data_IF_760105674058
#
_entry.id   IF_760105674058
#
_cell.length_a   1.000
_cell.length_b   1.000
_cell.length_c   1.000
_cell.angle_alpha   90.00
_cell.angle_beta   90.00
_cell.angle_gamma   90.00
#
_symmetry.space_group_name_H-M   'P 1'
#
loop_
_entity.id
_entity.type
_entity.pdbx_description
1 polymer ?
#
# COMPACT_ATOMS: atom_id res chain seq x y z
N UNK A 1 13.75 -0.46 22.78
CA UNK A 1 12.97 -0.72 21.41
C UNK A 1 12.31 -0.01 21.15
N UNK A 2 12.40 0.74 19.63
CA UNK A 2 11.65 1.67 19.40
C UNK A 2 10.04 1.24 18.82
N UNK A 3 9.09 2.22 18.71
CA UNK A 3 7.71 2.16 18.68
C UNK A 3 6.98 3.24 18.48
N UNK A 4 5.94 2.92 17.32
CA UNK A 4 5.27 4.10 16.80
C UNK A 4 3.95 4.12 18.13
N UNK A 5 3.66 5.23 18.95
CA UNK A 5 3.24 5.56 20.17
C UNK A 5 1.37 6.08 19.69
N UNK A 6 1.45 6.95 18.94
CA UNK A 6 0.31 7.46 18.03
C UNK A 6 0.44 7.31 16.70
N UNK A 7 -0.58 7.46 15.74
CA UNK A 7 -0.58 7.61 14.44
C UNK A 7 -2.00 7.75 13.80
N UNK A 8 -1.85 8.31 13.16
CA UNK A 8 -3.53 9.28 12.46
C UNK A 8 -3.54 9.80 11.31
N UNK A 9 -4.56 10.29 10.36
CA UNK A 9 -4.31 10.47 9.14
C UNK A 9 -4.44 12.05 9.17
N UNK A 10 -3.18 12.24 8.11
CA UNK A 10 -2.79 13.85 7.88
C UNK A 10 -3.51 14.40 6.63
N UNK A 11 -4.13 14.78 6.05
CA UNK A 11 -4.62 14.81 4.67
C UNK A 11 -4.33 13.72 3.98
N UNK A 12 -4.13 13.32 2.81
CA UNK A 12 -3.60 12.39 1.87
C UNK A 12 -2.71 11.25 2.51
N UNK A 13 -1.99 11.41 3.58
CA UNK A 13 -1.14 10.99 4.37
C UNK A 13 -1.25 10.50 5.84
N UNK A 14 -0.15 10.77 6.36
CA UNK A 14 -0.04 9.81 8.24
C UNK A 14 0.37 10.84 8.78
N UNK A 15 0.14 11.20 9.80
CA UNK A 15 1.12 11.42 11.35
C UNK A 15 1.15 10.48 12.60
N UNK A 16 2.53 10.62 13.16
CA UNK A 16 2.61 9.95 13.98
C UNK A 16 3.75 10.14 14.93
N UNK A 17 3.72 9.73 16.27
CA UNK A 17 4.66 9.67 17.18
C UNK A 17 5.35 8.87 17.38
N UNK A 18 6.79 8.88 17.33
CA UNK A 18 7.67 7.26 17.48
C UNK A 18 8.56 7.69 18.31
N UNK A 19 8.21 6.69 19.59
CA UNK A 19 9.53 6.87 20.92
C UNK A 19 10.72 5.67 20.52
N UNK A 20 11.86 6.42 20.87
CA UNK A 20 13.25 5.81 20.71
C UNK A 20 13.62 4.90 21.81
N UNK A 21 14.43 4.10 21.65
CA UNK A 21 14.96 3.50 22.61
C UNK A 21 15.31 3.91 24.23
N UNK A 22 15.87 5.78 23.63
CA UNK A 22 16.77 5.85 24.68
C UNK A 22 15.21 7.20 25.18
N UNK A 23 14.00 7.05 25.05
CA UNK A 23 13.11 7.80 25.54
C UNK A 23 12.71 9.08 24.66
N UNK A 24 13.21 9.29 23.51
CA UNK A 24 13.23 10.38 22.64
C UNK A 24 12.14 10.32 21.85
N UNK A 25 11.26 11.43 21.87
CA UNK A 25 10.09 11.23 20.80
C UNK A 25 9.99 12.11 19.77
N UNK A 26 10.02 11.37 18.47
CA UNK A 26 10.27 11.94 17.51
C UNK A 26 8.76 12.16 15.99
N UNK A 27 8.11 13.43 16.47
CA UNK A 27 7.18 13.39 15.67
C UNK A 27 7.75 13.23 13.92
N UNK A 28 6.95 12.70 13.69
CA UNK A 28 6.96 12.17 12.03
C UNK A 28 5.95 12.39 11.13
N UNK A 29 5.79 12.91 9.71
CA UNK A 29 4.75 12.51 8.93
C UNK A 29 4.70 12.02 7.29
N UNK A 30 3.97 11.47 7.02
CA UNK A 30 4.18 10.59 5.88
C UNK A 30 3.40 11.78 4.99
N UNK A 31 3.68 12.40 3.80
CA UNK A 31 2.56 13.28 3.28
C UNK A 31 1.28 12.91 2.14
N UNK A 32 2.43 11.29 1.60
CA UNK A 32 0.93 11.04 0.38
C UNK A 32 0.81 9.64 0.78
N UNK A 33 1.47 9.33 1.35
CA UNK A 33 1.02 7.45 1.61
C UNK A 33 0.64 7.40 2.77
N UNK A 34 -1.10 6.76 2.69
CA UNK A 34 -2.01 6.86 3.96
C UNK A 34 -1.48 5.40 4.51
N UNK A 35 -1.69 4.65 5.67
CA UNK A 35 -2.20 3.73 5.81
C UNK A 35 -0.67 2.85 6.75
N UNK A 36 -0.62 2.57 7.58
CA UNK A 36 -0.40 1.96 8.92
C UNK A 36 1.36 1.54 8.62
N UNK A 37 1.13 0.80 7.41
CA UNK A 37 2.70 0.24 6.65
C UNK A 37 3.55 1.24 6.32
N UNK A 38 2.58 2.47 5.82
CA UNK A 38 4.07 3.62 5.32
C UNK A 38 4.37 4.14 7.05
N UNK A 39 3.50 4.32 7.83
CA UNK A 39 3.86 4.87 9.25
C UNK A 39 5.32 4.42 10.24
N UNK A 40 5.00 2.65 9.70
CA UNK A 40 6.13 1.83 10.11
C UNK A 40 6.84 1.78 9.47
N UNK A 41 7.18 2.08 8.03
CA UNK A 41 8.42 2.09 7.21
C UNK A 41 9.09 3.56 7.49
N UNK A 42 8.27 4.25 7.67
CA UNK A 42 8.79 5.87 7.88
C UNK A 42 9.72 5.62 9.34
N UNK A 43 8.69 4.84 11.01
CA UNK A 43 9.50 5.07 11.93
C UNK A 43 10.64 3.85 11.63
N UNK A 44 10.75 2.82 11.05
CA UNK A 44 11.98 2.09 11.12
C UNK A 44 13.05 2.66 10.00
N UNK A 45 12.86 4.06 9.21
CA UNK A 45 13.64 4.91 8.51
C UNK A 45 14.81 5.63 9.93
N UNK A 46 13.40 6.39 10.56
CA UNK A 46 13.89 7.24 11.50
C UNK A 46 14.70 6.43 12.77
N UNK A 47 14.53 5.73 13.34
CA UNK A 47 15.20 4.79 14.22
C UNK A 47 16.14 4.11 13.46
N UNK A 48 16.37 4.19 12.58
CA UNK A 48 17.76 3.53 11.78
C UNK A 48 18.91 4.56 11.93
N UNK A 49 18.34 6.22 11.65
CA UNK A 49 19.08 7.28 11.94
C UNK A 49 19.84 7.32 12.74
N UNK A 50 18.50 7.38 13.73
CA UNK A 50 18.93 7.47 15.36
C UNK A 50 19.96 6.13 15.39
N UNK A 51 20.45 4.91 15.35
CA UNK A 51 20.66 3.85 15.40
C UNK A 51 22.38 4.57 15.25
N UNK A 52 22.63 5.74 14.29
CA UNK A 52 23.35 5.62 13.59
C UNK A 52 24.11 7.05 14.11
N UNK A 53 23.95 7.42 14.95
CA UNK A 53 24.01 8.38 15.56
C UNK A 53 23.79 10.28 14.86
N UNK A 54 22.63 9.64 13.52
CA UNK A 54 22.46 11.40 13.18
C UNK A 54 21.51 12.36 13.70
N UNK A 55 20.95 13.27 13.12
CA UNK A 55 20.27 14.01 13.55
C UNK A 55 18.81 13.65 13.02
N UNK A 56 17.94 12.88 14.15
CA UNK A 56 16.97 12.53 14.16
C UNK A 56 15.83 13.16 13.79
N UNK A 57 15.59 14.06 13.97
CA UNK A 57 14.62 15.26 14.43
C UNK A 57 14.72 15.96 12.82
N UNK A 58 16.16 16.28 12.40
CA UNK A 58 16.21 16.85 11.03
C UNK A 58 15.80 15.65 9.97
N UNK A 59 16.00 14.49 10.61
CA UNK A 59 15.72 13.36 8.89
C UNK A 59 13.43 13.59 9.45
N UNK A 60 13.01 13.96 10.39
CA UNK A 60 12.10 14.13 10.73
C UNK A 60 10.57 14.81 9.70
N UNK A 61 11.68 16.23 9.50
CA UNK A 61 11.29 17.24 8.62
C UNK A 61 11.52 16.93 7.31
N UNK A 62 12.95 16.66 6.79
CA UNK A 62 13.23 15.75 5.87
C UNK A 62 11.78 14.95 5.09
N UNK A 63 11.51 13.78 5.86
CA UNK A 63 10.31 12.72 5.78
C UNK A 63 9.43 13.79 5.32
N UNK A 64 8.59 14.70 6.30
CA UNK A 64 7.70 15.11 5.82
C UNK A 64 7.59 16.19 4.16
N UNK A 65 8.46 16.13 3.65
CA UNK A 65 8.73 16.79 2.40
C UNK A 65 8.68 15.86 1.82
N UNK A 66 8.85 14.18 1.80
CA UNK A 66 8.99 13.28 1.07
C UNK A 66 7.43 12.82 0.19
N UNK A 67 7.72 13.28 -1.19
CA UNK A 67 6.93 13.18 -1.81
C UNK A 67 6.45 11.43 -2.61
N UNK A 68 6.66 10.71 -1.65
CA UNK A 68 6.17 9.16 -1.87
C UNK A 68 7.42 9.01 -2.89
N UNK A 69 7.00 7.46 -3.54
CA UNK A 69 7.61 6.68 -4.73
C UNK A 69 6.37 6.39 -5.90
N UNK A 70 6.65 6.83 -6.79
CA UNK A 70 5.65 6.81 -8.12
C UNK A 70 5.49 4.93 -7.72
N UNK A 71 4.09 4.93 -7.91
CA UNK A 71 3.35 3.96 -8.25
C UNK A 71 3.12 2.92 -6.68
N UNK A 72 3.17 3.78 -5.86
CA UNK A 72 3.29 3.64 -4.24
C UNK A 72 2.04 4.82 -3.51
N UNK A 73 0.41 4.19 -3.61
CA UNK A 73 -0.09 5.02 -3.11
C UNK A 73 0.03 6.36 -4.26
N UNK A 74 0.06 6.61 -5.69
CA UNK A 74 0.40 7.27 -6.56
C UNK A 74 -0.63 8.24 -6.66
N UNK A 75 -1.00 9.62 -6.08
CA UNK A 75 -2.02 10.64 -6.49
C UNK A 75 -1.85 10.92 -8.36
N UNK A 76 -2.23 10.04 -9.19
CA UNK A 76 -2.34 10.26 -10.90
C UNK A 76 -3.40 11.92 -10.76
N UNK A 77 -4.09 11.86 -10.19
CA UNK A 77 -5.12 12.79 -10.94
C UNK A 77 -6.19 13.09 -9.91
N UNK A 78 -7.51 13.98 -10.20
CA UNK A 78 -8.34 14.40 -10.13
C UNK A 78 -9.61 14.80 -11.02
N UNK A 79 -10.59 13.99 -11.29
CA UNK A 79 -11.47 14.72 -12.21
C UNK A 79 -13.21 14.36 -11.72
N UNK A 80 -13.99 15.58 -12.04
CA UNK A 80 -15.60 15.15 -11.68
C UNK A 80 -15.92 14.21 -10.44
N UNK A 81 -14.47 15.06 -9.27
CA UNK A 81 -14.94 14.01 -8.33
C UNK A 81 -14.41 12.69 -8.14
N UNK A 82 -13.98 11.80 -9.06
CA UNK A 82 -13.11 11.35 -9.23
C UNK A 82 -11.89 10.97 -8.93
N UNK A 83 -11.49 10.15 -7.77
CA UNK A 83 -9.60 10.61 -7.84
C UNK A 83 -8.88 9.26 -7.83
N UNK A 84 -7.96 9.35 -8.91
CA UNK A 84 -7.26 8.07 -9.33
C UNK A 84 -5.71 8.03 -8.42
N UNK A 85 -5.51 6.82 -8.26
CA UNK A 85 -4.59 6.85 -7.40
C UNK A 85 -3.92 5.08 -8.15
N UNK A 86 -2.60 5.47 -8.48
CA UNK A 86 -1.82 3.91 -8.96
C UNK A 86 -1.03 3.40 -7.79
N UNK A 87 -1.23 2.47 -7.82
CA UNK A 87 -0.31 1.91 -7.30
C UNK A 87 0.61 0.28 -7.19
N UNK A 88 1.46 -0.02 -7.01
CA UNK A 88 2.31 -1.47 -7.37
C UNK A 88 1.60 -2.63 -6.63
N UNK A 89 0.59 -2.85 -5.90
CA UNK A 89 0.37 -3.73 -5.15
C UNK A 89 0.01 -5.10 -5.74
N UNK A 90 0.90 -6.41 -5.33
CA UNK A 90 -0.12 -7.29 -6.80
C UNK A 90 0.37 -8.96 -5.56
N UNK A 91 0.89 -8.63 -3.87
CA UNK A 91 0.51 -9.39 -3.27
C UNK A 91 -0.84 -9.36 -2.44
N UNK A 92 -1.85 -10.33 -1.88
CA UNK A 92 -2.80 -9.76 -0.95
C UNK A 92 -2.28 -8.89 -0.12
N UNK A 93 -1.66 -9.28 0.67
CA UNK A 93 -0.86 -8.11 1.64
C UNK A 93 -0.90 -6.41 1.19
N UNK A 94 -0.38 -6.40 0.23
CA UNK A 94 -0.45 -5.57 -0.53
C UNK A 94 -1.21 -4.83 -1.10
N UNK A 95 -2.34 -5.41 -1.30
CA UNK A 95 -3.55 -5.31 -2.31
C UNK A 95 -4.49 -4.47 -0.92
N UNK A 96 -4.93 -5.61 0.13
CA UNK A 96 -5.76 -4.94 1.14
C UNK A 96 -5.03 -4.02 2.04
N UNK A 97 -3.94 -3.69 2.17
CA UNK A 97 -3.15 -2.80 2.75
C UNK A 97 -3.63 -1.61 2.21
N UNK A 98 -3.61 -1.70 0.81
CA UNK A 98 -3.51 -0.49 -0.41
C UNK A 98 -5.60 0.29 -0.34
N UNK A 99 -6.01 -0.72 -0.14
CA UNK A 99 -7.59 -0.67 -0.22
C UNK A 99 -7.96 -0.27 1.21
N UNK A 100 -7.26 -1.10 2.27
CA UNK A 100 -7.66 -0.53 3.40
C UNK A 100 -7.12 1.19 3.69
N UNK A 101 -5.64 1.61 3.46
CA UNK A 101 -5.72 2.66 3.22
C UNK A 101 -6.46 3.63 2.62
N UNK A 102 -7.29 3.51 1.47
CA UNK A 102 -7.80 4.15 0.29
C UNK A 102 -9.13 4.32 1.23
N UNK A 103 -9.83 3.53 2.07
CA UNK A 103 -10.97 3.35 3.18
C UNK A 103 -10.58 4.80 4.12
N UNK A 104 -9.63 4.62 4.54
CA UNK A 104 -9.45 5.74 5.65
C UNK A 104 -9.13 7.12 4.99
N UNK A 105 -9.33 7.37 3.80
CA UNK A 105 -9.30 9.23 3.08
C UNK A 105 -10.86 9.09 3.59
N UNK A 106 -11.41 10.19 2.87
CA UNK A 106 -13.27 10.62 2.74
C UNK A 106 -13.48 9.95 1.42
N UNK A 107 -13.56 9.11 0.72
CA UNK A 107 -13.85 8.68 -0.02
C UNK A 107 -15.20 7.54 -0.25
N UNK A 108 -16.13 8.68 -1.01
CA UNK A 108 -17.72 7.67 -0.52
C UNK A 108 -17.93 6.13 -1.22
N UNK A 109 -17.25 5.46 -2.07
CA UNK A 109 -16.43 4.72 -3.00
C UNK A 109 -15.18 4.61 -2.85
N UNK A 110 -14.64 2.86 -2.76
CA UNK A 110 -13.41 2.89 -3.57
C UNK A 110 -13.61 1.50 -4.68
N UNK A 111 -13.29 2.04 -5.80
CA UNK A 111 -13.46 1.02 -6.75
C UNK A 111 -11.88 0.78 -7.65
N UNK A 112 -12.04 -0.47 -7.36
CA UNK A 112 -10.29 -1.38 -7.86
C UNK A 112 -10.40 -2.23 -9.19
N UNK A 113 -9.47 -1.71 -9.93
CA UNK A 113 -9.37 -2.39 -11.38
C UNK A 113 -7.63 -2.62 -11.28
N UNK A 114 -7.56 -3.86 -11.35
CA UNK A 114 -6.46 -4.99 -10.73
C UNK A 114 -6.22 -6.12 -12.10
N UNK A 115 -4.95 -5.77 -12.53
CA UNK A 115 -4.22 -6.14 -13.60
C UNK A 115 -3.20 -7.31 -12.72
N UNK A 116 -3.65 -8.50 -13.02
CA UNK A 116 -2.38 -9.70 -12.44
C UNK A 116 -1.28 -9.57 -13.22
N UNK A 117 0.26 -9.25 -12.45
CA UNK A 117 1.29 -9.72 -13.56
C UNK A 117 1.89 -10.86 -13.03
N UNK A 118 2.13 -11.45 -14.58
CA UNK A 118 2.87 -12.42 -14.89
C UNK A 118 2.02 -13.68 -14.59
N UNK A 119 2.59 -14.55 -15.46
CA UNK A 119 1.34 -15.99 -15.44
C UNK A 119 1.98 -16.79 -14.79
N UNK A 120 3.30 -17.30 -14.38
CA UNK A 120 3.88 -17.91 -13.79
C UNK A 120 3.57 -17.31 -11.71
N UNK A 121 2.62 -16.53 -11.21
CA UNK A 121 1.97 -16.10 -10.33
C UNK A 121 0.44 -16.89 -9.98
N UNK A 122 0.13 -17.42 -11.22
CA UNK A 122 -0.86 -17.79 -11.35
C UNK A 122 -1.38 -18.92 -10.38
N UNK A 123 -0.55 -20.18 -10.19
CA UNK A 123 -0.70 -21.08 -9.19
C UNK A 123 -0.13 -20.73 -7.96
N UNK A 124 0.64 -19.63 -7.39
CA UNK A 124 0.75 -19.05 -6.00
C UNK A 124 -0.91 -18.41 -5.32
N UNK A 125 -1.30 -18.02 -6.28
CA UNK A 125 -2.65 -16.85 -5.79
C UNK A 125 -4.08 -17.76 -5.96
N UNK A 126 -3.93 -18.92 -7.00
CA UNK A 126 -4.94 -20.07 -7.20
C UNK A 126 -5.16 -20.95 -6.47
N UNK A 127 -3.52 -21.17 -5.75
CA UNK A 127 -3.63 -22.83 -5.22
C UNK A 127 -3.00 -22.16 -3.35
N UNK A 128 -2.54 -21.83 -3.75
CA UNK A 128 -1.39 -21.53 -2.02
C UNK A 128 -1.71 -20.74 -1.49
N UNK A 129 -1.67 -19.55 -2.23
CA UNK A 129 -2.61 -17.94 -1.32
C UNK A 129 -4.10 -17.69 -1.29
N UNK A 130 -4.56 -19.00 -2.13
CA UNK A 130 -6.26 -18.71 -2.11
C UNK A 130 -6.79 -17.86 -1.22
N UNK A 131 -7.17 -18.19 0.01
CA UNK A 131 -7.96 -18.01 0.46
C UNK A 131 -7.61 -16.26 0.71
N UNK A 132 -6.42 -15.84 1.34
CA UNK A 132 -5.31 -14.66 0.78
C UNK A 132 -6.21 -13.86 0.05
N UNK A 133 -6.05 -14.14 -0.79
CA UNK A 133 -6.20 -13.21 -2.35
C UNK A 133 -7.54 -13.02 -2.47
N UNK A 134 -8.03 -13.99 -1.99
CA UNK A 134 -9.74 -13.76 -2.27
C UNK A 134 -10.49 -12.67 -1.74
N UNK A 135 -9.81 -12.66 -0.14
CA UNK A 135 -10.16 -12.11 0.94
C UNK A 135 -9.62 -10.56 0.74
N UNK A 136 -8.67 -10.31 -0.37
CA UNK A 136 -7.57 -9.03 -0.23
C UNK A 136 -8.38 -8.19 -0.72
N UNK A 137 -9.81 -8.18 -1.32
CA UNK A 137 -10.63 -7.22 -1.98
C UNK A 137 -11.73 -6.69 -1.24
N UNK A 138 -11.95 -7.63 0.20
CA UNK A 138 -13.12 -7.67 0.64
C UNK A 138 -13.77 -5.89 1.21
N UNK A 139 -12.50 -5.31 1.00
CA UNK A 139 -13.13 -3.73 1.45
C UNK A 139 -13.13 -2.57 0.35
N UNK A 140 -13.43 -3.51 -0.56
CA UNK A 140 -13.53 -2.83 -1.92
C UNK A 140 -14.94 -2.14 -2.27
N UNK A 141 -15.76 -1.47 -2.95
CA UNK A 141 -16.59 -1.40 -3.27
C UNK A 141 -16.82 -2.09 -4.71
N UNK A 142 -16.24 -2.16 -5.29
CA UNK A 142 -16.62 -3.23 -7.05
C UNK A 142 -14.89 -3.27 -7.45
N UNK A 143 -14.64 -4.87 -7.44
CA UNK A 143 -13.13 -4.83 -8.05
C UNK A 143 -13.46 -5.25 -9.85
N UNK A 144 -12.46 -4.85 -10.22
CA UNK A 144 -12.72 -5.20 -11.88
C UNK A 144 -11.03 -5.50 -12.43
N UNK A 145 -11.29 -7.48 -13.07
CA UNK A 145 -10.21 -7.46 -13.15
C UNK A 145 -9.91 -7.60 -14.72
N UNK A 146 -8.40 -6.61 -15.43
CA UNK A 146 -8.10 -7.35 -16.57
C UNK A 146 -7.43 -8.44 -16.72
N UNK A 147 -6.69 -8.75 -17.58
CA UNK A 147 -6.03 -9.88 -18.71
C UNK A 147 -5.03 -9.45 -17.91
N UNK A 148 -3.95 -10.91 -17.58
CA UNK A 148 -2.61 -10.82 -16.91
C UNK A 148 -1.86 -9.79 -17.77
N UNK A 149 -0.90 -8.91 -17.29
CA UNK A 149 0.23 -8.10 -17.88
C UNK A 149 1.51 -9.43 -18.05
N UNK A 150 2.03 -9.76 -19.12
CA UNK A 150 2.63 -10.84 -19.24
C UNK A 150 4.34 -11.05 -18.77
N UNK A 151 4.73 -9.27 -18.48
CA UNK A 151 6.03 -8.80 -18.62
C UNK A 151 6.96 -9.49 -19.52
N UNK A 152 6.80 -10.20 -20.30
CA UNK A 152 7.84 -10.99 -21.09
C UNK A 152 7.40 -12.50 -21.21
N UNK A 153 6.73 -12.87 -20.10
CA UNK A 153 6.28 -14.04 -20.26
C UNK A 153 5.56 -14.52 -21.36
N UNK A 154 5.83 -15.79 -21.51
CA UNK A 154 4.76 -16.43 -22.68
C UNK A 154 3.26 -16.75 -22.11
N UNK A 155 1.93 -16.36 -22.90
CA UNK A 155 0.76 -16.87 -22.50
C UNK A 155 1.17 -17.99 -21.70
N UNK A 156 0.10 -18.58 -20.83
CA UNK A 156 0.33 -20.16 -20.29
C UNK A 156 -1.55 -20.69 -20.61
N UNK A 157 -1.61 -21.44 -21.27
CA UNK A 157 -3.24 -22.26 -21.74
C UNK A 157 -3.61 -22.20 -20.23
N UNK A 158 -4.95 -21.37 -20.60
CA UNK A 158 -6.09 -21.75 -19.55
C UNK A 158 -6.02 -20.63 -18.49
N UNK A 159 -4.81 -19.87 -18.47
CA UNK A 159 -4.62 -18.61 -17.32
C UNK A 159 -4.63 -17.46 -18.00
N UNK A 160 -5.80 -17.15 -17.63
CA UNK A 160 -6.26 -14.95 -17.90
C UNK A 160 -6.81 -14.34 -16.93
N UNK A 161 -7.20 -13.05 -16.82
CA UNK A 161 -7.65 -12.60 -16.16
C UNK A 161 -9.36 -13.13 -15.27
N UNK A 162 -9.87 -13.29 -15.38
CA UNK A 162 -10.70 -14.57 -15.28
C UNK A 162 -10.14 -15.87 -14.18
N UNK A 163 -9.78 -16.45 -14.73
CA UNK A 163 -8.69 -17.36 -13.61
C UNK A 163 -8.66 -16.35 -12.29
N UNK A 164 -8.22 -15.16 -11.94
CA UNK A 164 -7.76 -15.08 -10.95
C UNK A 164 -9.12 -14.11 -10.22
N UNK A 165 -10.19 -13.80 -11.53
CA UNK A 165 -11.43 -13.44 -10.71
C UNK A 165 -12.22 -14.48 -10.19
N UNK A 166 -12.03 -15.48 -10.67
CA UNK A 166 -12.66 -17.10 -9.84
C UNK A 166 -12.16 -16.97 -8.47
N UNK A 167 -11.28 -16.93 -8.51
CA UNK A 167 -11.11 -16.87 -6.81
C UNK A 167 -11.11 -15.65 -6.03
N UNK A 168 -11.13 -14.51 -6.44
CA UNK A 168 -12.25 -13.94 -5.47
C UNK A 168 -13.97 -14.09 -5.64
N UNK A 169 -14.55 -14.52 -6.52
CA UNK A 169 -15.99 -15.19 -6.44
C UNK A 169 -16.24 -16.42 -5.42
N UNK A 170 -15.26 -17.36 -5.07
CA UNK A 170 -15.57 -18.41 -4.20
C UNK A 170 -15.50 -18.35 -3.07
#
# INVERSE_FOLDING_TARGET
DARVVSYGPHGVGSSFTLELPDGTQVEGKVKQNPGVHNVLNAAAVLTLIWALGLDVQKAACVLADFAGVRRRFDLVGEAQGVTVVDDYAHHPTEIAATIAAAKTLDFSRVHVLFQPHRYSRAPLFTEVLHDEFGAAFDDADTVTFMDVYPAGEAPVPGVSGKTFLNVVLD
#
